data_IF_882806839773
#
_entry.id   IF_882806839773
#
_cell.length_a   1.000
_cell.length_b   1.000
_cell.length_c   1.000
_cell.angle_alpha   90.00
_cell.angle_beta   90.00
_cell.angle_gamma   90.00
#
_symmetry.space_group_name_H-M   'P 1'
#
loop_
_entity.id
_entity.type
_entity.pdbx_description
1 polymer ?
#
# COMPACT_ATOMS: atom_id res chain seq x y z
N UNK A 1 -4.62 43.29 -13.46
CA UNK A 1 -3.87 44.14 -13.08
C UNK A 1 -3.31 44.12 -11.75
N UNK A 2 -2.06 44.99 -11.59
CA UNK A 2 -1.59 44.93 -10.57
C UNK A 2 -2.00 44.72 -9.71
N UNK A 3 -0.87 44.38 -8.50
CA UNK A 3 -1.08 44.44 -7.07
C UNK A 3 -0.70 45.81 -6.41
N UNK A 4 -1.21 45.69 -4.53
CA UNK A 4 -0.66 46.85 -3.88
C UNK A 4 0.42 45.98 -2.79
N UNK A 5 1.45 47.03 -2.24
CA UNK A 5 1.93 46.34 -0.97
C UNK A 5 2.09 46.94 0.29
N UNK A 6 2.63 46.53 0.56
CA UNK A 6 2.95 47.23 2.02
C UNK A 6 2.00 47.03 3.09
N UNK A 7 2.36 46.91 4.70
CA UNK A 7 3.77 47.41 5.50
C UNK A 7 3.85 46.31 6.77
N UNK A 8 4.93 46.47 7.18
CA UNK A 8 5.72 46.00 8.50
C UNK A 8 4.69 46.20 9.82
N UNK A 9 5.01 45.43 11.25
CA UNK A 9 5.20 45.43 12.59
C UNK A 9 4.33 44.46 12.93
N UNK A 10 5.34 43.72 14.25
CA UNK A 10 5.11 43.76 15.09
C UNK A 10 3.90 43.14 16.24
N UNK A 11 4.12 42.18 17.26
CA UNK A 11 4.89 42.05 17.89
C UNK A 11 3.74 41.04 18.97
N UNK A 12 4.16 39.87 19.57
CA UNK A 12 3.48 39.76 20.70
C UNK A 12 2.45 38.59 20.70
N UNK A 13 2.63 37.17 21.49
CA UNK A 13 1.67 36.53 21.71
C UNK A 13 1.99 35.56 22.94
N UNK A 14 2.18 36.34 24.30
CA UNK A 14 1.97 35.06 25.59
C UNK A 14 1.33 33.86 25.43
N UNK A 15 1.59 32.72 25.87
CA UNK A 15 2.59 32.50 26.88
C UNK A 15 2.14 30.64 27.94
N UNK A 16 2.90 30.80 28.63
CA UNK A 16 2.65 29.96 29.73
C UNK A 16 3.88 29.87 31.08
N UNK A 17 2.85 30.17 32.25
CA UNK A 17 3.42 30.98 33.64
C UNK A 17 4.64 29.62 34.30
N UNK A 18 5.72 29.51 34.69
CA UNK A 18 6.01 28.98 35.77
C UNK A 18 5.43 30.11 36.64
N UNK A 19 5.30 29.59 38.01
CA UNK A 19 4.70 29.83 39.22
C UNK A 19 6.16 29.58 39.85
N UNK A 20 6.41 30.63 40.90
CA UNK A 20 7.23 30.62 42.17
C UNK A 20 8.79 31.04 41.89
N UNK A 21 9.05 32.47 42.08
CA UNK A 21 10.40 32.71 42.43
C UNK A 21 9.92 33.43 43.70
N UNK A 22 11.09 32.87 44.68
CA UNK A 22 11.50 33.99 45.89
C UNK A 22 12.78 33.81 46.34
N UNK A 23 13.83 34.74 46.34
CA UNK A 23 14.62 35.09 46.77
C UNK A 23 14.85 35.55 48.13
N UNK A 24 15.37 35.63 48.99
CA UNK A 24 15.01 36.09 50.64
C UNK A 24 17.03 36.50 51.19
N UNK A 25 16.81 37.39 51.35
CA UNK A 25 18.29 38.04 52.15
C UNK A 25 18.87 37.40 52.95
N UNK A 26 20.65 37.84 52.92
CA UNK A 26 21.07 37.53 53.96
C UNK A 26 20.77 38.51 55.44
N UNK A 27 21.34 37.56 56.15
CA UNK A 27 21.80 38.46 57.70
C UNK A 27 23.25 37.25 57.66
N UNK A 28 24.11 38.26 58.34
CA UNK A 28 25.28 37.45 58.73
C UNK A 28 25.25 37.81 60.22
N UNK A 29 25.91 36.93 61.22
CA UNK A 29 26.14 36.46 62.46
C UNK A 29 26.78 35.43 62.90
N UNK A 30 28.08 35.42 63.27
CA UNK A 30 28.91 35.04 64.35
C UNK A 30 29.16 33.59 64.51
N UNK A 31 30.26 33.48 64.20
CA UNK A 31 31.38 31.91 64.81
C UNK A 31 30.46 31.03 66.25
N UNK A 32 30.61 29.62 66.28
CA UNK A 32 31.02 28.76 67.39
C UNK A 32 31.41 27.70 66.47
N UNK A 33 32.90 27.42 66.39
CA UNK A 33 33.48 26.29 66.34
C UNK A 33 33.40 25.14 67.42
N UNK A 34 32.29 24.20 67.19
CA UNK A 34 32.49 22.89 67.54
C UNK A 34 32.73 21.41 66.85
N UNK A 35 34.08 21.47 66.98
CA UNK A 35 34.94 19.93 66.54
C UNK A 35 34.31 18.75 67.26
N UNK A 36 33.56 18.10 66.73
CA UNK A 36 33.38 16.57 67.38
C UNK A 36 32.20 16.14 66.16
N UNK A 37 32.83 14.59 65.72
CA UNK A 37 32.56 13.81 64.50
C UNK A 37 31.97 12.82 65.66
N UNK A 38 30.91 12.17 65.01
CA UNK A 38 30.77 11.09 64.90
C UNK A 38 29.91 10.55 63.49
N UNK A 39 30.38 9.31 63.28
CA UNK A 39 29.86 8.50 62.14
C UNK A 39 29.36 8.69 60.92
N UNK A 40 29.41 8.85 60.28
CA UNK A 40 28.87 7.67 58.59
C UNK A 40 27.93 6.78 59.59
N UNK A 41 26.59 6.41 59.03
CA UNK A 41 25.74 5.78 59.88
C UNK A 41 25.74 5.39 58.09
N UNK A 42 26.16 3.82 57.62
CA UNK A 42 26.04 3.72 56.28
C UNK A 42 24.67 3.36 56.13
N UNK A 43 24.25 3.85 54.55
CA UNK A 43 22.71 4.08 54.11
C UNK A 43 21.93 2.64 54.56
N UNK A 44 21.04 3.16 55.22
CA UNK A 44 20.45 2.05 55.78
C UNK A 44 20.25 1.13 54.33
N UNK A 45 19.81 -0.48 55.10
CA UNK A 45 19.81 -1.39 54.35
C UNK A 45 18.80 -1.42 53.20
N UNK A 46 17.20 -0.67 53.67
CA UNK A 46 16.31 -0.35 52.67
C UNK A 46 16.71 0.71 51.73
N UNK A 47 17.58 1.56 52.18
CA UNK A 47 17.72 2.36 50.62
C UNK A 47 18.91 1.94 49.97
N UNK A 48 19.55 0.95 50.36
CA UNK A 48 20.33 0.59 49.47
C UNK A 48 19.41 -0.75 48.62
N UNK A 49 18.47 -1.48 49.25
CA UNK A 49 17.66 -2.16 48.57
C UNK A 49 16.79 -1.68 47.35
N UNK A 50 16.25 -0.43 47.56
CA UNK A 50 15.50 0.52 46.66
C UNK A 50 16.35 1.21 45.56
N UNK A 51 17.58 1.42 45.69
CA UNK A 51 18.75 2.02 44.74
C UNK A 51 19.00 0.75 43.84
N UNK A 52 18.92 -0.54 44.47
CA UNK A 52 18.93 -1.89 43.46
C UNK A 52 17.79 -2.33 42.37
N UNK A 53 16.62 -2.07 43.33
CA UNK A 53 15.48 -2.07 42.32
C UNK A 53 15.53 -0.54 41.23
N UNK A 54 15.50 0.16 41.43
CA UNK A 54 15.24 1.91 40.41
C UNK A 54 16.65 0.84 39.71
N UNK A 55 17.65 0.47 39.58
CA UNK A 55 18.72 0.51 38.96
C UNK A 55 17.91 -0.50 37.90
N UNK A 56 17.86 -1.97 38.76
CA UNK A 56 16.76 -2.94 38.08
C UNK A 56 15.76 -2.56 36.94
N UNK A 57 15.14 -1.15 37.29
CA UNK A 57 13.67 -0.48 36.51
C UNK A 57 14.18 -0.23 35.73
N UNK A 58 15.37 0.79 35.83
CA UNK A 58 15.78 1.59 34.44
C UNK A 58 16.59 0.49 33.81
N UNK A 59 16.95 -0.69 33.55
CA UNK A 59 17.31 -1.48 32.79
C UNK A 59 16.66 -2.17 31.97
N UNK A 60 15.19 -2.44 33.02
CA UNK A 60 14.07 -3.24 32.10
C UNK A 60 13.41 -2.22 31.00
N UNK A 61 13.38 -1.19 31.60
CA UNK A 61 12.89 0.19 30.91
C UNK A 61 13.71 0.68 29.28
N UNK A 62 14.86 0.44 29.87
CA UNK A 62 16.09 0.47 28.77
C UNK A 62 15.54 -0.91 27.84
N UNK A 63 15.63 -1.76 28.30
CA UNK A 63 15.49 -3.30 27.28
C UNK A 63 13.96 -3.35 26.74
N UNK A 64 12.91 -2.56 26.89
CA UNK A 64 11.56 -2.45 26.13
C UNK A 64 11.95 -1.53 25.66
N UNK A 65 12.31 -0.43 25.34
CA UNK A 65 12.86 0.63 24.82
C UNK A 65 13.37 0.27 23.45
N UNK A 66 14.16 -0.33 23.89
CA UNK A 66 14.78 -1.23 22.51
C UNK A 66 14.31 -2.27 21.57
N UNK A 67 13.56 -2.98 22.42
CA UNK A 67 12.35 -3.90 21.80
C UNK A 67 11.33 -3.17 21.14
N UNK A 68 10.90 -2.39 21.75
CA UNK A 68 10.00 -1.42 21.34
C UNK A 68 10.27 -1.02 19.82
N UNK A 69 11.18 0.20 20.17
CA UNK A 69 12.10 0.70 18.58
C UNK A 69 12.45 -0.28 17.65
N UNK A 70 12.81 -1.48 18.16
CA UNK A 70 13.02 -2.70 16.72
C UNK A 70 11.57 -2.96 16.36
N UNK A 71 10.54 -2.69 17.12
CA UNK A 71 9.14 -3.64 16.15
C UNK A 71 8.58 -2.64 15.51
N UNK A 72 8.75 -1.53 16.08
CA UNK A 72 8.30 -0.17 15.46
C UNK A 72 8.72 0.03 13.98
N UNK A 73 10.25 -0.29 13.83
CA UNK A 73 10.98 -0.66 12.56
C UNK A 73 10.66 -1.78 11.59
N UNK A 74 10.66 -2.69 12.18
CA UNK A 74 9.81 -4.20 11.78
C UNK A 74 9.08 -4.22 11.08
N UNK A 75 7.90 -3.24 11.31
CA UNK A 75 6.50 -3.27 11.38
C UNK A 75 6.54 -2.16 10.28
N UNK A 76 7.32 -1.19 10.36
CA UNK A 76 7.31 -0.25 9.00
C UNK A 76 8.46 -0.79 7.64
N UNK A 77 9.09 -1.94 7.73
CA UNK A 77 9.81 -2.43 7.00
C UNK A 77 8.78 -3.49 6.38
N UNK A 78 7.80 -4.32 6.96
CA UNK A 78 7.11 -5.34 6.50
C UNK A 78 5.80 -4.16 5.46
N UNK A 79 5.20 -3.23 6.66
CA UNK A 79 4.45 -2.75 5.73
C UNK A 79 4.74 -2.53 4.02
N UNK A 80 6.53 -1.37 3.97
CA UNK A 80 6.71 -0.86 2.64
C UNK A 80 7.06 -1.96 1.71
N UNK A 81 7.47 -3.54 2.48
CA UNK A 81 7.96 -4.73 1.86
C UNK A 81 6.54 -5.33 1.04
N UNK A 82 5.70 -5.48 2.02
CA UNK A 82 4.13 -5.62 1.22
C UNK A 82 3.63 -5.13 0.17
N UNK A 83 3.85 -3.74 0.93
CA UNK A 83 3.48 -2.63 -0.64
C UNK A 83 3.76 -2.61 -2.06
N UNK A 84 5.09 -3.24 -1.92
CA UNK A 84 6.13 -3.37 -3.17
C UNK A 84 5.14 -4.61 -3.69
N UNK A 85 5.46 -5.88 -2.58
CA UNK A 85 5.09 -6.98 -2.91
C UNK A 85 3.47 -7.16 -3.47
N UNK A 86 2.54 -6.61 -3.38
CA UNK A 86 1.30 -6.27 -3.77
C UNK A 86 1.43 -5.13 -5.31
N UNK A 87 1.76 -4.47 -5.27
CA UNK A 87 2.22 -3.75 -6.61
C UNK A 87 3.25 -4.72 -7.77
N UNK A 88 4.11 -5.50 -7.18
CA UNK A 88 4.64 -6.45 -8.35
C UNK A 88 3.74 -7.56 -8.66
N UNK A 89 3.03 -7.53 -7.53
CA UNK A 89 1.95 -8.69 -8.07
C UNK A 89 0.88 -8.31 -9.18
N UNK A 90 0.58 -6.97 -9.02
CA UNK A 90 -0.46 -6.87 -10.35
C UNK A 90 0.30 -6.72 -11.11
N UNK A 91 1.74 -6.16 -11.27
CA UNK A 91 2.19 -6.08 -12.44
C UNK A 91 2.80 -7.56 -13.41
N UNK A 92 2.73 -8.27 -12.34
CA UNK A 92 3.66 -10.04 -12.75
C UNK A 92 2.32 -10.45 -12.82
N UNK A 93 0.91 -10.66 -12.12
CA UNK A 93 0.11 -11.30 -11.97
C UNK A 93 -0.62 -11.45 -13.53
N UNK A 94 -1.16 -10.26 -14.39
CA UNK A 94 -1.05 -9.91 -15.75
C UNK A 94 0.22 -10.17 -16.73
N UNK A 95 0.86 -10.50 -16.57
CA UNK A 95 2.05 -10.99 -17.44
C UNK A 95 1.85 -12.28 -18.24
N UNK A 96 1.38 -13.39 -17.78
CA UNK A 96 0.94 -14.71 -17.71
C UNK A 96 -0.02 -14.68 -19.33
N UNK A 97 -1.36 -14.07 -18.33
CA UNK A 97 -1.64 -13.50 -20.03
C UNK A 97 -1.74 -12.70 -20.91
N UNK A 98 -0.55 -11.62 -20.30
CA UNK A 98 -0.68 -11.03 -22.11
C UNK A 98 0.67 -11.82 -22.59
N UNK A 99 1.36 -12.66 -22.59
CA UNK A 99 2.14 -13.81 -23.08
C UNK A 99 1.43 -14.46 -23.65
N UNK A 100 0.64 -14.98 -23.07
CA UNK A 100 -0.42 -15.78 -24.05
C UNK A 100 -1.50 -15.48 -24.71
N UNK A 101 -2.04 -14.31 -25.08
CA UNK A 101 -2.60 -13.02 -26.03
C UNK A 101 -1.27 -12.91 -26.75
N UNK A 102 -0.27 -12.83 -27.26
CA UNK A 102 0.47 -12.97 -27.71
C UNK A 102 0.26 -13.40 -29.21
N UNK A 103 0.16 -14.66 -28.96
CA UNK A 103 0.01 -16.02 -30.19
C UNK A 103 -1.66 -15.40 -30.31
N UNK A 104 -2.44 -15.20 -30.32
CA UNK A 104 -3.40 -14.47 -30.78
C UNK A 104 -3.63 -13.45 -31.19
N UNK A 105 -2.48 -12.43 -31.15
CA UNK A 105 -2.27 -10.97 -31.93
C UNK A 105 -1.24 -11.97 -33.28
N UNK A 106 -0.61 -12.66 -32.79
CA UNK A 106 0.45 -12.70 -34.24
C UNK A 106 -0.51 -13.79 -35.22
N UNK A 107 -1.66 -14.53 -34.69
CA UNK A 107 -2.70 -15.17 -36.08
C UNK A 107 -3.50 -14.23 -36.68
N UNK A 108 -3.61 -13.07 -35.57
CA UNK A 108 -4.42 -11.71 -35.75
C UNK A 108 -3.60 -10.97 -36.96
N UNK A 109 -2.47 -11.12 -36.87
CA UNK A 109 -1.41 -10.16 -38.20
C UNK A 109 -1.54 -10.88 -39.32
N UNK A 110 -0.88 -11.88 -39.14
CA UNK A 110 -1.11 -13.47 -40.29
C UNK A 110 -2.83 -13.39 -40.90
N UNK A 111 -4.00 -12.89 -40.68
CA UNK A 111 -4.72 -12.90 -41.05
C UNK A 111 -5.30 -11.34 -41.89
N UNK A 112 -4.38 -10.91 -41.48
CA UNK A 112 -4.53 -9.58 -42.05
C UNK A 112 -3.82 -9.32 -43.48
N UNK A 113 -2.72 -9.47 -43.21
CA UNK A 113 -1.38 -9.79 -44.50
C UNK A 113 -1.76 -10.75 -45.41
N UNK A 114 -2.68 -11.65 -45.43
CA UNK A 114 -3.73 -12.31 -46.42
C UNK A 114 -4.24 -11.89 -46.83
N UNK A 115 -4.99 -10.99 -46.25
CA UNK A 115 -6.23 -9.94 -47.10
C UNK A 115 -5.38 -8.72 -48.02
N UNK A 116 -4.18 -8.62 -47.58
CA UNK A 116 -3.42 -7.45 -48.44
C UNK A 116 -2.22 -8.02 -49.15
N UNK A 117 -2.19 -9.26 -49.75
CA UNK A 117 -1.57 -9.75 -50.63
C UNK A 117 -2.08 -10.06 -51.96
N UNK A 118 -3.44 -10.29 -51.87
CA UNK A 118 -3.93 -11.08 -53.02
C UNK A 118 -5.30 -9.39 -53.94
N UNK A 119 -4.05 -8.70 -54.91
CA UNK A 119 -4.51 -8.23 -55.48
C UNK A 119 -4.99 -8.76 -56.92
N UNK A 120 -4.67 -9.96 -56.85
CA UNK A 120 -5.14 -10.97 -58.12
C UNK A 120 -6.68 -11.44 -57.89
N UNK A 121 -7.74 -11.44 -59.45
CA UNK A 121 -9.04 -11.38 -59.33
C UNK A 121 -8.71 -13.11 -59.36
N UNK A 122 -7.91 -14.10 -59.78
CA UNK A 122 -8.30 -15.78 -59.62
C UNK A 122 -8.61 -16.87 -58.58
N UNK A 123 -7.93 -15.69 -57.37
CA UNK A 123 -7.61 -16.74 -56.02
C UNK A 123 -8.59 -16.35 -54.44
N UNK A 124 -9.28 -15.87 -55.17
CA UNK A 124 -10.44 -14.79 -53.96
C UNK A 124 -11.30 -15.93 -52.89
N UNK A 125 -11.40 -17.29 -53.79
CA UNK A 125 -12.21 -18.17 -53.12
C UNK A 125 -11.56 -18.82 -51.84
N UNK A 126 -10.18 -19.17 -52.26
CA UNK A 126 -9.11 -19.51 -51.18
C UNK A 126 -8.38 -18.47 -50.35
N UNK A 127 -8.10 -17.37 -50.67
CA UNK A 127 -8.35 -16.63 -49.69
C UNK A 127 -9.68 -16.36 -48.49
N UNK A 128 -10.40 -16.54 -48.66
CA UNK A 128 -12.31 -16.32 -48.09
C UNK A 128 -12.20 -17.61 -47.46
N UNK A 129 -11.54 -18.83 -47.56
CA UNK A 129 -11.29 -20.35 -46.83
C UNK A 129 -10.28 -20.21 -46.02
N UNK A 130 -8.96 -19.35 -46.55
CA UNK A 130 -8.04 -19.26 -45.66
C UNK A 130 -8.17 -18.30 -44.43
N UNK A 131 -8.82 -16.87 -44.49
CA UNK A 131 -9.38 -16.04 -43.54
C UNK A 131 -10.46 -17.07 -42.86
N UNK A 132 -10.95 -17.70 -43.42
CA UNK A 132 -12.24 -17.93 -42.00
C UNK A 132 -11.82 -19.27 -41.42
N UNK A 133 -11.07 -20.47 -41.92
CA UNK A 133 -10.06 -21.12 -40.69
C UNK A 133 -9.14 -20.19 -39.83
N UNK A 134 -8.60 -18.87 -40.29
CA UNK A 134 -8.03 -18.59 -38.97
C UNK A 134 -8.55 -17.78 -38.48
N UNK A 135 -9.75 -17.29 -39.04
CA UNK A 135 -10.72 -16.64 -37.61
C UNK A 135 -11.29 -17.81 -37.11
N UNK A 136 -11.53 -19.26 -37.20
CA UNK A 136 -11.94 -20.31 -36.18
C UNK A 136 -10.73 -20.76 -35.51
N UNK A 137 -9.68 -20.78 -35.65
CA UNK A 137 -8.63 -21.01 -34.62
C UNK A 137 -8.50 -19.97 -33.84
N UNK A 138 -8.39 -18.69 -34.70
CA UNK A 138 -7.98 -17.53 -33.51
C UNK A 138 -9.31 -17.27 -32.25
N UNK A 139 -10.70 -18.00 -32.66
CA UNK A 139 -11.90 -17.96 -31.63
C UNK A 139 -11.28 -18.86 -30.64
N UNK A 140 -11.13 -20.10 -31.37
CA UNK A 140 -10.86 -21.33 -30.66
C UNK A 140 -9.92 -20.81 -29.34
N UNK A 141 -8.56 -20.31 -29.89
CA UNK A 141 -7.79 -19.88 -29.01
C UNK A 141 -7.74 -19.38 -28.10
N UNK A 142 -8.70 -17.85 -28.42
CA UNK A 142 -8.59 -16.98 -27.94
C UNK A 142 -9.41 -17.63 -26.54
N UNK A 143 -10.67 -18.61 -26.96
CA UNK A 143 -11.29 -19.19 -25.60
C UNK A 143 -10.46 -20.10 -24.87
N UNK A 144 -9.58 -20.88 -25.56
CA UNK A 144 -8.47 -21.85 -24.53
C UNK A 144 -7.55 -20.58 -23.86
N UNK A 145 -7.47 -19.61 -23.94
CA UNK A 145 -6.62 -18.42 -23.08
C UNK A 145 -7.43 -18.17 -22.18
N UNK A 146 -8.47 -17.47 -22.14
CA UNK A 146 -9.66 -17.23 -21.21
C UNK A 146 -9.79 -18.46 -20.41
N UNK A 147 -10.18 -20.08 -20.72
CA UNK A 147 -10.83 -20.58 -19.83
C UNK A 147 -9.28 -21.34 -18.97
N UNK A 148 -7.79 -20.53 -19.69
CA UNK A 148 -6.81 -21.44 -18.60
C UNK A 148 -6.36 -20.05 -17.79
N UNK A 149 -6.69 -18.96 -17.93
CA UNK A 149 -6.84 -17.95 -16.93
C UNK A 149 -7.96 -17.75 -16.16
N UNK A 150 -8.95 -18.87 -16.20
CA UNK A 150 -10.33 -18.79 -15.13
C UNK A 150 -11.61 -18.07 -15.41
N UNK A 151 -11.54 -17.65 -16.87
CA UNK A 151 -12.54 -16.97 -17.77
C UNK A 151 -13.51 -17.52 -18.37
N UNK A 152 -14.87 -17.84 -17.42
CA UNK A 152 -15.54 -19.10 -18.69
C UNK A 152 -17.15 -18.09 -19.23
N UNK A 153 -17.15 -18.32 -20.65
CA UNK A 153 -18.13 -17.60 -21.12
C UNK A 153 -19.55 -17.79 -20.91
N UNK A 154 -20.55 -17.09 -20.27
CA UNK A 154 -21.95 -17.14 -19.75
C UNK A 154 -22.23 -16.68 -20.88
N UNK A 155 -23.78 -17.68 -21.44
CA UNK A 155 -24.96 -18.11 -21.88
C UNK A 155 -26.17 -17.74 -21.56
N UNK A 156 -26.63 -16.47 -21.27
CA UNK A 156 -27.80 -16.28 -20.68
C UNK A 156 -28.66 -16.37 -21.45
N UNK A 157 -29.09 -16.95 -22.89
CA UNK A 157 -29.90 -17.56 -23.78
C UNK A 157 -30.91 -17.98 -23.26
N UNK A 158 -31.99 -17.38 -22.47
CA UNK A 158 -33.25 -18.29 -22.09
C UNK A 158 -33.03 -18.95 -20.36
N UNK A 159 -31.95 -18.09 -19.78
CA UNK A 159 -31.46 -18.50 -18.49
C UNK A 159 -32.68 -17.24 -17.62
N UNK A 160 -32.58 -17.72 -16.24
CA UNK A 160 -33.56 -16.26 -15.78
C UNK A 160 -32.43 -15.33 -15.03
N UNK A 161 -32.84 -14.42 -15.22
CA UNK A 161 -31.93 -12.98 -14.99
C UNK A 161 -31.31 -12.76 -13.91
N UNK A 162 -30.01 -12.82 -13.42
CA UNK A 162 -29.47 -12.61 -12.35
C UNK A 162 -28.61 -11.27 -12.48
N UNK A 163 -29.18 -10.34 -11.37
CA UNK A 163 -28.36 -8.83 -11.30
C UNK A 163 -26.87 -8.84 -11.22
N UNK A 164 -26.38 -10.38 -10.41
CA UNK A 164 -24.71 -9.95 -10.47
C UNK A 164 -24.29 -10.02 -11.25
N UNK A 165 -24.89 -11.33 -12.35
CA UNK A 165 -23.88 -11.85 -13.72
C UNK A 165 -24.41 -10.66 -14.67
N UNK A 166 -25.77 -10.55 -14.59
CA UNK A 166 -26.64 -10.19 -15.99
C UNK A 166 -26.68 -8.52 -16.16
N UNK A 167 -25.92 -7.32 -16.84
CA UNK A 167 -26.43 -6.24 -17.05
C UNK A 167 -27.62 -5.89 -18.16
N UNK A 168 -28.94 -5.46 -17.49
CA UNK A 168 -29.98 -5.46 -19.05
C UNK A 168 -29.66 -3.72 -20.00
N UNK A 169 -29.34 -4.56 -20.93
CA UNK A 169 -28.81 -3.40 -22.26
C UNK A 169 -29.86 -2.86 -22.31
N UNK A 170 -30.70 -3.74 -23.03
CA UNK A 170 -32.47 -3.04 -23.68
C UNK A 170 -33.49 -4.02 -23.67
N UNK A 171 -34.49 -3.88 -24.08
CA UNK A 171 -35.61 -4.66 -23.84
C UNK A 171 -35.94 -5.11 -25.30
N UNK A 172 -36.74 -6.38 -25.53
CA UNK A 172 -36.30 -6.67 -27.33
C UNK A 172 -37.96 -7.53 -26.78
N UNK A 173 -39.26 -7.24 -27.21
CA UNK A 173 -40.21 -7.82 -27.46
C UNK A 173 -39.83 -9.54 -27.63
N UNK A 174 -40.64 -10.42 -27.30
CA UNK A 174 -40.37 -11.90 -26.92
C UNK A 174 -41.24 -12.15 -28.62
N UNK A 175 -40.24 -13.05 -29.23
CA UNK A 175 -40.36 -13.67 -30.59
C UNK A 175 -41.36 -15.00 -30.09
N UNK A 176 -42.05 -14.90 -30.91
CA UNK A 176 -43.04 -16.14 -30.84
C UNK A 176 -42.52 -17.51 -30.71
N UNK A 177 -42.03 -18.56 -30.14
CA UNK A 177 -41.16 -19.42 -29.60
C UNK A 177 -39.99 -19.32 -29.14
N UNK A 178 -39.65 -19.09 -27.75
CA UNK A 178 -38.89 -19.41 -27.09
C UNK A 178 -39.71 -20.00 -25.70
#
# INVERSE_FOLDING_TARGET
MQPLLASSATSDGRGWLHPFSTVTQRTAGEDCNSEDPPDEPGSSLAERALKLKAVKLEKEVQDFTVRYQRAVTDGENIRRRTQRCVEDAKIFGIQSFCKDLVEVADISEKTTECISEETEPGDQKLTLEKIFRDLSFLETKLKSVFAKHGLEKLTPIGDKYDPHEHELICHVPAGVGV
#
